data_IF_532299609450
#
_entry.id   IF_532299609450
#
_cell.length_a   1.000
_cell.length_b   1.000
_cell.length_c   1.000
_cell.angle_alpha   90.00
_cell.angle_beta   90.00
_cell.angle_gamma   90.00
#
_symmetry.space_group_name_H-M   'P 1'
#
loop_
_entity.id
_entity.type
_entity.pdbx_description
1 polymer ?
#
# COMPACT_ATOMS: atom_id res chain seq x y z
N UNK A 1 4.04 -1.63 16.74
CA UNK A 1 2.56 -2.32 16.06
C UNK A 1 2.24 -2.72 17.07
N UNK A 2 0.43 -2.38 16.96
CA UNK A 2 -0.77 -3.09 17.12
C UNK A 2 -0.79 -4.50 17.38
N UNK A 3 0.05 -5.62 18.21
CA UNK A 3 -0.20 -6.52 17.84
C UNK A 3 -1.93 -7.08 18.91
N UNK A 4 -2.53 -7.36 18.60
CA UNK A 4 -3.62 -7.85 19.49
C UNK A 4 -3.53 -9.53 19.60
N UNK A 5 -3.66 -8.68 21.47
CA UNK A 5 -3.20 -9.99 22.14
C UNK A 5 -4.33 -11.11 22.53
N UNK A 6 -4.88 -11.75 20.91
CA UNK A 6 -5.90 -12.70 21.40
C UNK A 6 -5.00 -13.69 22.64
N UNK A 7 -5.85 -14.08 23.48
CA UNK A 7 -5.42 -14.73 24.30
C UNK A 7 -5.10 -16.37 24.33
N UNK A 8 -4.65 -17.28 25.66
CA UNK A 8 -3.81 -18.71 25.19
C UNK A 8 -4.82 -19.22 25.26
N UNK A 9 -5.89 -18.92 24.38
CA UNK A 9 -6.40 -20.02 23.77
C UNK A 9 -6.27 -20.94 22.35
N UNK A 10 -6.65 -22.23 22.27
CA UNK A 10 -6.08 -22.40 20.51
C UNK A 10 -6.47 -21.41 19.59
N UNK A 11 -8.23 -21.14 20.39
CA UNK A 11 -8.52 -19.91 19.02
C UNK A 11 -8.02 -18.85 18.78
N UNK A 12 -6.98 -18.27 20.11
CA UNK A 12 -6.54 -17.25 19.91
C UNK A 12 -4.88 -17.24 19.42
N UNK A 13 -4.33 -18.76 19.81
CA UNK A 13 -3.09 -18.95 18.99
C UNK A 13 -3.36 -18.91 17.54
N UNK A 14 -4.61 -19.37 16.58
CA UNK A 14 -5.32 -19.52 15.24
C UNK A 14 -4.96 -17.84 14.70
N UNK A 15 -5.99 -17.11 15.61
CA UNK A 15 -6.20 -15.92 15.01
C UNK A 15 -4.66 -15.36 14.86
N UNK A 16 -3.49 -15.16 15.96
CA UNK A 16 -2.67 -14.69 16.15
C UNK A 16 -1.80 -15.14 14.68
N UNK A 17 -1.87 -16.87 14.19
CA UNK A 17 -1.11 -16.80 13.21
C UNK A 17 -1.49 -16.62 12.07
N UNK A 18 -3.06 -16.69 11.84
CA UNK A 18 -3.54 -15.38 10.56
C UNK A 18 -3.76 -14.32 10.97
N UNK A 19 -3.12 -13.09 11.65
CA UNK A 19 -2.77 -11.98 11.32
C UNK A 19 -1.63 -11.83 10.85
N UNK A 20 -0.45 -12.67 11.40
CA UNK A 20 0.77 -12.81 11.45
C UNK A 20 1.23 -13.30 9.70
N UNK A 21 0.44 -14.32 9.43
CA UNK A 21 0.32 -14.30 7.60
C UNK A 21 -0.19 -13.63 6.90
N UNK A 22 -0.97 -12.66 7.66
CA UNK A 22 -2.04 -11.64 6.99
C UNK A 22 -0.81 -10.32 6.41
N UNK A 23 0.26 -10.05 7.74
CA UNK A 23 1.01 -9.36 7.72
C UNK A 23 2.04 -9.12 6.40
N UNK A 24 2.80 -11.20 6.44
CA UNK A 24 3.87 -11.35 5.74
C UNK A 24 3.61 -11.71 4.33
N UNK A 25 2.08 -11.46 3.84
CA UNK A 25 1.03 -11.70 2.67
C UNK A 25 1.42 -9.81 2.35
N UNK A 26 1.40 -9.25 3.38
CA UNK A 26 1.03 -7.50 2.49
C UNK A 26 2.74 -7.55 2.70
N UNK A 27 3.82 -7.83 2.98
CA UNK A 27 5.40 -7.29 2.83
C UNK A 27 5.52 -7.93 1.36
N UNK A 28 4.77 -9.43 0.95
CA UNK A 28 4.99 -9.88 0.15
C UNK A 28 4.89 -9.46 -0.99
N UNK A 29 3.29 -9.01 -1.05
CA UNK A 29 3.20 -7.89 -2.38
C UNK A 29 3.83 -6.80 -2.34
N UNK A 30 4.30 -6.10 -1.58
CA UNK A 30 5.00 -4.63 -1.81
C UNK A 30 6.61 -5.21 -2.90
N UNK A 31 6.87 -6.23 -1.91
CA UNK A 31 8.25 -6.85 -2.44
C UNK A 31 7.97 -7.15 -4.41
N UNK A 32 7.25 -8.12 -4.32
CA UNK A 32 6.76 -8.50 -5.86
C UNK A 32 6.24 -7.50 -6.73
N UNK A 33 5.24 -6.74 -6.02
CA UNK A 33 5.38 -4.93 -6.79
C UNK A 33 6.50 -4.29 -7.01
N UNK A 34 7.09 -3.89 -6.36
CA UNK A 34 8.34 -3.33 -6.60
C UNK A 34 9.41 -4.04 -7.83
N UNK A 35 9.67 -5.41 -7.84
CA UNK A 35 10.12 -6.32 -8.60
C UNK A 35 9.96 -6.34 -9.79
N UNK A 36 8.49 -6.36 -10.19
CA UNK A 36 7.77 -6.67 -11.79
C UNK A 36 7.80 -4.93 -11.98
N UNK A 37 7.80 -3.97 -11.12
CA UNK A 37 8.03 -2.73 -11.62
C UNK A 37 9.34 -2.63 -12.02
N UNK A 38 9.70 -2.78 -11.33
CA UNK A 38 11.55 -2.22 -11.81
C UNK A 38 11.93 -3.15 -13.16
N UNK A 39 11.49 -4.56 -13.10
CA UNK A 39 11.93 -5.38 -14.33
C UNK A 39 11.39 -4.99 -15.49
N UNK A 40 10.31 -4.19 -15.38
CA UNK A 40 9.52 -4.20 -16.55
C UNK A 40 9.78 -2.35 -17.35
N UNK A 41 9.78 -1.88 -16.43
CA UNK A 41 10.50 -0.44 -16.58
C UNK A 41 12.33 -0.63 -17.43
N UNK A 42 12.88 -1.67 -16.68
CA UNK A 42 14.10 -1.78 -16.94
C UNK A 42 14.27 -2.24 -18.75
N UNK A 43 13.39 -3.39 -18.86
CA UNK A 43 13.42 -3.64 -20.04
C UNK A 43 12.60 -3.00 -21.10
N UNK A 44 12.03 -1.73 -20.94
CA UNK A 44 11.82 -1.01 -21.89
C UNK A 44 12.42 -0.12 -21.97
N UNK A 45 13.38 0.49 -21.04
CA UNK A 45 14.39 0.98 -21.40
C UNK A 45 15.66 0.98 -22.25
N UNK A 46 15.81 -0.70 -21.99
CA UNK A 46 16.78 -1.51 -22.77
C UNK A 46 16.56 -1.54 -24.36
N UNK A 47 14.82 -2.07 -24.34
CA UNK A 47 14.42 -1.97 -25.92
C UNK A 47 13.96 -0.63 -26.91
N UNK A 48 13.85 0.43 -25.79
CA UNK A 48 13.27 1.63 -26.41
C UNK A 48 14.30 2.55 -26.64
N UNK A 49 15.35 2.45 -25.42
CA UNK A 49 16.61 3.62 -24.92
C UNK A 49 16.19 4.66 -24.63
N UNK A 50 14.82 4.25 -23.95
CA UNK A 50 13.78 5.81 -23.32
C UNK A 50 12.74 4.57 -22.09
N UNK A 51 12.23 5.45 -20.75
CA UNK A 51 11.36 5.39 -20.40
C UNK A 51 10.25 6.11 -20.26
N UNK A 52 8.94 5.47 -20.57
CA UNK A 52 7.51 6.08 -20.96
C UNK A 52 6.98 6.50 -19.29
N UNK A 53 7.48 7.31 -18.58
CA UNK A 53 6.07 7.22 -17.03
C UNK A 53 4.87 7.59 -17.54
N UNK A 54 4.45 7.89 -18.87
CA UNK A 54 2.64 8.07 -19.08
C UNK A 54 2.37 6.87 -19.40
N UNK A 55 3.19 5.88 -19.99
CA UNK A 55 2.38 4.38 -20.52
C UNK A 55 3.03 3.49 -19.43
N UNK A 56 3.70 3.78 -18.45
CA UNK A 56 3.64 3.13 -17.23
C UNK A 56 2.87 3.32 -16.26
N UNK A 57 2.35 4.43 -16.13
CA UNK A 57 1.29 4.73 -15.00
C UNK A 57 0.07 4.18 -15.90
N UNK A 58 -0.04 4.82 -16.96
CA UNK A 58 -1.54 4.26 -17.93
C UNK A 58 -2.14 2.95 -17.13
N UNK A 59 -0.75 2.14 -17.39
CA UNK A 59 -1.20 0.33 -17.69
C UNK A 59 -1.37 0.33 -16.02
N UNK A 60 -1.05 0.68 -15.26
CA UNK A 60 -1.37 0.36 -13.74
C UNK A 60 -2.70 0.92 -13.04
N UNK A 61 -2.62 2.39 -13.93
CA UNK A 61 -4.32 2.85 -13.42
C UNK A 61 -5.44 2.26 -13.82
N UNK A 62 -5.10 1.73 -15.30
CA UNK A 62 -6.50 0.75 -16.11
C UNK A 62 -5.99 -0.55 -14.97
N UNK A 63 -5.20 -0.94 -14.81
CA UNK A 63 -5.07 -2.53 -13.72
C UNK A 63 -5.92 -2.22 -12.84
N UNK A 64 -5.59 -1.18 -11.88
CA UNK A 64 -5.84 -1.07 -10.59
C UNK A 64 -7.42 0.10 -9.92
N UNK A 65 -7.49 0.75 -10.92
CA UNK A 65 -8.48 2.54 -10.46
C UNK A 65 -9.98 1.67 -10.85
N UNK A 66 -10.13 1.02 -11.89
CA UNK A 66 -11.62 0.33 -11.99
C UNK A 66 -12.48 -0.13 -11.02
N UNK A 67 -11.28 -1.15 -10.34
CA UNK A 67 -12.24 -1.70 -9.45
C UNK A 67 -11.74 -1.49 -7.39
N UNK A 68 -10.82 -0.63 -7.86
CA UNK A 68 -10.68 0.31 -6.90
C UNK A 68 -11.93 1.08 -6.59
N UNK A 69 -12.24 2.15 -7.39
CA UNK A 69 -13.76 2.48 -7.57
C UNK A 69 -15.09 2.26 -7.40
N UNK A 70 -14.87 1.19 -7.85
CA UNK A 70 -16.48 0.20 -8.07
C UNK A 70 -16.36 -0.14 -6.68
N UNK A 71 -15.29 -0.81 -5.89
CA UNK A 71 -15.42 -1.18 -4.63
C UNK A 71 -15.91 0.51 -3.71
N UNK A 72 -15.28 1.21 -3.84
CA UNK A 72 -15.48 2.57 -2.76
C UNK A 72 -16.43 3.34 -3.59
N UNK A 73 -17.65 2.97 -4.55
CA UNK A 73 -18.82 3.14 -5.19
C UNK A 73 -19.52 2.64 -3.86
N UNK A 74 -19.55 1.34 -3.76
CA UNK A 74 -19.95 0.11 -3.24
C UNK A 74 -20.27 0.41 -1.63
N UNK A 75 -18.99 0.91 -1.15
CA UNK A 75 -19.02 1.19 0.12
C UNK A 75 -19.88 2.41 0.52
N UNK A 76 -19.02 3.86 -0.19
CA UNK A 76 -20.28 4.88 -0.01
C UNK A 76 -21.12 5.25 -0.36
N UNK A 77 -21.59 4.39 -1.12
CA UNK A 77 -23.02 4.76 -1.62
C UNK A 77 -24.08 3.63 -1.58
N UNK A 78 -23.53 2.41 -1.97
CA UNK A 78 -24.71 1.26 -2.31
C UNK A 78 -25.02 1.05 -0.67
N UNK A 79 -23.80 0.62 0.21
CA UNK A 79 -24.05 -0.12 1.44
C UNK A 79 -24.71 1.11 2.47
N UNK A 80 -24.07 2.12 2.38
CA UNK A 80 -25.29 3.22 3.05
C UNK A 80 -26.84 3.51 2.31
N UNK A 81 -27.11 3.11 1.37
CA UNK A 81 -28.86 3.43 1.17
C UNK A 81 -29.38 2.20 1.62
N UNK A 82 -28.49 0.97 1.40
CA UNK A 82 -29.25 -0.03 2.09
C UNK A 82 -29.47 -0.49 3.38
N UNK A 83 -28.75 0.23 3.96
CA UNK A 83 -28.57 0.21 5.63
C UNK A 83 -29.40 1.42 5.85
N UNK A 84 -29.63 2.23 5.21
CA UNK A 84 -30.42 3.52 5.63
C UNK A 84 -31.89 3.03 5.43
N UNK A 85 -32.34 2.55 4.33
CA UNK A 85 -33.35 1.39 4.00
C UNK A 85 -33.72 0.21 4.88
N UNK A 86 -32.81 -0.19 5.89
CA UNK A 86 -32.96 -1.14 6.93
C UNK A 86 -33.20 -0.36 8.62
N UNK A 87 -32.82 0.74 8.22
CA UNK A 87 -33.27 1.69 9.41
C UNK A 87 -31.87 1.41 10.48
N UNK A 88 -30.47 0.99 9.44
CA UNK A 88 -29.24 0.96 10.50
C UNK A 88 -28.83 2.37 9.96
N UNK A 89 -27.88 3.13 11.12
CA UNK A 89 -27.33 4.07 10.83
C UNK A 89 -25.74 3.60 10.45
N UNK A 90 -24.90 4.02 9.38
CA UNK A 90 -23.81 3.76 9.00
C UNK A 90 -22.98 5.14 8.92
N UNK A 91 -21.93 5.06 9.86
CA UNK A 91 -20.67 6.18 10.23
C UNK A 91 -20.10 6.07 9.01
N UNK A 92 -19.77 6.72 8.33
CA UNK A 92 -18.63 6.85 6.92
C UNK A 92 -17.14 7.63 7.25
N UNK A 93 -15.84 7.36 6.73
CA UNK A 93 -15.22 8.08 6.91
C UNK A 93 -14.84 9.34 5.41
N UNK A 94 -14.02 10.11 5.60
CA UNK A 94 -14.20 11.08 4.67
C UNK A 94 -13.61 10.38 3.84
N UNK A 95 -14.55 10.78 2.70
CA UNK A 95 -14.36 9.70 1.31
C UNK A 95 -13.03 10.64 0.34
N UNK A 96 -12.37 11.52 0.86
CA UNK A 96 -11.24 12.73 0.06
C UNK A 96 -10.12 11.74 0.23
N UNK A 97 -9.88 11.14 1.88
CA UNK A 97 -8.54 9.85 1.76
C UNK A 97 -8.96 8.51 1.07
N UNK A 98 -9.97 8.62 0.61
CA UNK A 98 -10.16 7.41 -0.04
C UNK A 98 -10.14 7.68 -2.14
N UNK A 99 -10.70 8.72 -1.90
CA UNK A 99 -10.29 9.73 -3.42
C UNK A 99 -8.66 9.46 -4.29
N UNK A 100 -8.04 10.06 -3.08
CA UNK A 100 -7.05 10.72 -3.57
C UNK A 100 -5.20 9.49 -2.69
N UNK A 101 -6.15 8.25 -2.96
CA UNK A 101 -5.15 7.19 -2.37
C UNK A 101 -4.58 7.48 -1.34
N UNK A 102 -4.81 8.12 0.16
CA UNK A 102 -4.37 8.24 1.39
C UNK A 102 -4.93 8.23 2.43
N UNK A 103 -5.79 6.64 2.21
CA UNK A 103 -6.68 6.05 2.93
C UNK A 103 -5.77 5.80 4.33
N UNK A 104 -4.40 4.96 4.30
CA UNK A 104 -3.26 5.22 4.41
C UNK A 104 -3.34 5.93 5.96
N UNK A 105 -3.23 7.08 5.83
CA UNK A 105 -3.40 8.28 6.91
C UNK A 105 -4.31 8.14 7.86
N UNK A 106 -5.51 7.68 7.16
CA UNK A 106 -7.17 7.71 7.74
C UNK A 106 -7.41 6.16 8.01
N UNK A 107 -7.15 5.62 8.98
CA UNK A 107 -7.65 4.19 9.46
C UNK A 107 -9.18 4.42 9.62
N UNK A 108 -9.93 3.27 8.93
CA UNK A 108 -11.48 3.53 9.26
C UNK A 108 -11.78 1.83 9.73
N UNK A 109 -11.91 1.47 10.94
CA UNK A 109 -12.50 0.16 11.22
C UNK A 109 -13.99 -0.57 10.94
N UNK A 110 -14.79 0.05 10.40
CA UNK A 110 -16.15 0.26 10.67
C UNK A 110 -16.61 -0.78 9.45
N UNK A 111 -15.97 -0.34 8.78
CA UNK A 111 -16.36 -1.34 7.11
C UNK A 111 -15.30 -1.72 6.85
N UNK A 112 -15.59 -3.16 7.30
CA UNK A 112 -14.46 -4.03 6.46
C UNK A 112 -13.94 -4.06 5.18
N UNK A 113 -14.27 -3.63 4.18
CA UNK A 113 -13.65 -3.59 2.80
C UNK A 113 -13.14 -2.30 2.82
N UNK A 114 -12.95 -1.29 3.79
CA UNK A 114 -12.41 -0.36 3.38
C UNK A 114 -11.14 -0.42 4.43
N UNK A 115 -10.93 -1.24 5.00
CA UNK A 115 -9.79 -1.68 6.06
C UNK A 115 -8.84 -1.89 5.10
N UNK A 116 -8.94 -2.60 3.84
CA UNK A 116 -7.93 -2.93 2.80
C UNK A 116 -7.36 -1.70 1.64
N UNK A 117 -8.05 -0.23 1.81
CA UNK A 117 -7.65 0.57 1.03
C UNK A 117 -5.91 1.11 1.42
N UNK A 118 -5.81 1.05 2.51
CA UNK A 118 -4.54 1.49 2.99
C UNK A 118 -3.66 0.87 1.99
N UNK A 119 -3.34 -0.13 1.72
CA UNK A 119 -2.20 -0.88 1.06
C UNK A 119 -1.82 -0.77 -0.16
N UNK A 120 -3.54 -0.49 -0.81
CA UNK A 120 -3.41 0.31 -2.29
C UNK A 120 -2.93 1.72 -2.63
N UNK A 121 -3.55 2.43 -0.96
CA UNK A 121 -2.81 3.84 -1.34
C UNK A 121 -1.53 3.82 -1.12
N UNK A 122 -0.45 2.61 -0.30
CA UNK A 122 0.52 2.63 -0.31
C UNK A 122 1.31 2.55 -1.04
N UNK A 123 0.60 1.26 -1.75
CA UNK A 123 1.04 1.15 -3.33
C UNK A 123 1.09 2.16 -4.08
N UNK A 124 -0.01 3.12 -4.52
CA UNK A 124 -0.09 3.96 -5.63
C UNK A 124 0.39 4.98 -5.15
N UNK A 125 0.90 5.34 -4.38
CA UNK A 125 2.34 6.60 -3.65
C UNK A 125 3.63 5.74 -4.34
N UNK A 126 4.01 4.73 -4.13
CA UNK A 126 4.97 4.11 -4.25
C UNK A 126 5.08 4.31 -5.96
N UNK A 127 4.24 3.68 -6.60
CA UNK A 127 4.03 3.81 -7.86
C UNK A 127 4.77 5.15 -8.77
N UNK A 128 3.78 6.04 -8.17
CA UNK A 128 4.34 7.67 -8.50
C UNK A 128 6.10 8.07 -8.19
N UNK A 129 6.01 7.30 -7.03
CA UNK A 129 7.85 7.72 -6.54
C UNK A 129 8.44 6.86 -7.38
N UNK A 130 8.53 5.31 -7.74
CA UNK A 130 9.26 4.62 -8.67
C UNK A 130 9.01 5.20 -9.59
N UNK A 131 8.03 5.26 -10.46
CA UNK A 131 8.14 5.88 -11.85
C UNK A 131 9.26 6.97 -12.22
N UNK A 132 9.04 8.08 -11.20
CA UNK A 132 9.99 9.32 -11.22
C UNK A 132 11.31 8.49 -11.25
N UNK A 133 11.36 7.68 -10.37
CA UNK A 133 13.25 7.00 -10.17
C UNK A 133 13.61 6.51 -11.28
N UNK A 134 12.85 5.62 -11.75
CA UNK A 134 12.83 4.96 -13.28
C UNK A 134 13.43 6.14 -14.22
N UNK A 135 12.26 7.07 -14.27
CA UNK A 135 12.66 8.10 -15.68
C UNK A 135 14.09 9.04 -15.16
N UNK A 136 14.10 9.21 -14.00
CA UNK A 136 15.53 10.24 -13.63
C UNK A 136 16.94 9.69 -13.23
N UNK A 137 17.06 9.18 -12.41
CA UNK A 137 17.64 8.13 -11.46
C UNK A 137 18.39 6.83 -12.27
N UNK A 138 18.00 6.36 -13.26
CA UNK A 138 18.34 4.95 -14.00
C UNK A 138 19.76 4.61 -13.47
N UNK A 139 20.82 5.86 -13.87
CA UNK A 139 21.98 5.71 -13.69
C UNK A 139 22.59 5.67 -11.96
N UNK A 140 21.36 6.15 -11.06
CA UNK A 140 21.99 5.94 -9.82
C UNK A 140 20.95 5.36 -9.13
N UNK A 141 20.60 4.22 -9.80
CA UNK A 141 19.57 3.07 -9.06
C UNK A 141 19.58 2.98 -7.70
N UNK A 142 20.96 2.11 -7.81
CA UNK A 142 21.48 1.40 -6.27
C UNK A 142 21.62 2.76 -5.11
N UNK A 143 22.01 3.83 -5.70
CA UNK A 143 21.61 4.89 -4.39
C UNK A 143 20.91 5.43 -4.05
N UNK A 144 19.72 5.19 -4.87
CA UNK A 144 18.28 5.48 -4.84
C UNK A 144 17.34 4.78 -3.55
N UNK A 145 17.81 3.39 -3.97
CA UNK A 145 17.65 2.24 -3.40
C UNK A 145 17.58 2.11 -1.59
N UNK A 146 19.45 2.51 -1.57
CA UNK A 146 19.92 2.84 -0.19
C UNK A 146 19.13 4.04 0.49
N UNK A 147 19.23 5.02 -0.20
CA UNK A 147 18.04 6.14 0.83
C UNK A 147 16.69 5.76 1.22
N UNK A 148 16.60 5.19 0.31
CA UNK A 148 15.10 4.44 0.85
C UNK A 148 14.69 3.49 1.64
N UNK A 149 15.56 2.57 1.75
CA UNK A 149 16.59 1.11 3.03
C UNK A 149 16.63 2.28 4.09
N UNK A 150 17.64 3.39 4.19
CA UNK A 150 17.82 4.06 5.06
C UNK A 150 17.05 5.03 6.03
N UNK A 151 16.39 5.98 4.64
CA UNK A 151 14.54 6.54 5.30
C UNK A 151 14.02 5.51 5.88
N UNK A 152 13.51 4.37 5.22
CA UNK A 152 12.72 3.28 6.21
C UNK A 152 12.98 2.71 7.44
N UNK A 153 14.57 2.81 7.61
CA UNK A 153 15.10 2.43 8.80
C UNK A 153 14.96 4.07 9.61
N UNK A 154 15.34 4.93 9.21
CA UNK A 154 15.42 6.29 10.28
C UNK A 154 13.75 6.01 10.64
N UNK A 155 12.74 6.69 9.89
CA UNK A 155 11.29 6.12 10.16
C UNK A 155 10.83 5.24 11.14
N UNK A 156 11.25 3.87 11.02
CA UNK A 156 11.11 2.83 12.22
C UNK A 156 11.46 2.89 13.38
N UNK A 157 12.60 3.84 13.37
CA UNK A 157 13.47 4.34 14.82
C UNK A 157 12.47 5.00 14.93
N UNK A 158 12.30 6.31 14.79
CA UNK A 158 11.56 7.39 14.80
C UNK A 158 9.94 7.12 16.00
N UNK A 159 9.34 6.31 14.85
CA UNK A 159 7.81 6.13 15.14
C UNK A 159 8.40 4.67 16.61
N UNK A 160 9.07 3.97 16.87
CA UNK A 160 9.29 3.39 18.08
C UNK A 160 9.52 4.24 19.03
N UNK A 161 10.53 4.56 19.07
CA UNK A 161 11.09 5.79 19.75
C UNK A 161 9.42 6.52 20.30
N UNK A 162 8.91 7.18 19.68
CA UNK A 162 7.68 8.08 19.59
C UNK A 162 6.13 7.28 20.32
N UNK A 163 6.29 6.26 20.00
CA UNK A 163 4.90 5.08 20.24
C UNK A 163 4.17 5.23 19.21
N UNK A 164 4.11 5.97 17.94
CA UNK A 164 3.76 6.09 16.79
C UNK A 164 3.26 4.65 16.31
N UNK A 165 2.17 4.34 15.33
CA UNK A 165 1.31 3.49 15.02
C UNK A 165 2.57 3.59 13.29
N UNK A 166 3.25 2.28 12.94
CA UNK A 166 3.95 2.56 11.57
C UNK A 166 3.52 1.52 10.36
N UNK A 167 2.48 0.92 11.43
CA UNK A 167 2.12 -0.55 9.88
C UNK A 167 1.16 0.10 8.91
N UNK A 168 0.56 1.38 8.64
CA UNK A 168 -0.09 1.89 7.59
C UNK A 168 0.76 2.53 7.14
N UNK A 169 2.03 3.03 7.41
CA UNK A 169 2.33 4.18 6.78
C UNK A 169 3.55 3.95 5.93
N UNK A 170 4.04 4.49 4.71
CA UNK A 170 4.40 4.40 3.44
C UNK A 170 6.09 4.51 3.76
N UNK A 171 6.44 4.87 4.16
CA UNK A 171 7.95 5.48 4.49
C UNK A 171 8.35 3.80 5.42
N UNK A 172 7.38 3.04 6.04
CA UNK A 172 8.11 1.76 6.70
C UNK A 172 8.02 1.13 5.79
N UNK A 173 7.56 1.18 4.42
CA UNK A 173 7.48 -0.03 3.15
C UNK A 173 8.44 0.13 2.22
N UNK A 174 9.18 0.94 2.14
CA UNK A 174 10.13 1.55 1.65
C UNK A 174 11.32 0.39 1.12
N UNK A 175 11.47 -0.22 2.46
CA UNK A 175 12.45 -1.34 2.46
C UNK A 175 12.13 -2.53 1.40
N UNK A 176 11.00 -2.71 1.90
CA UNK A 176 10.53 -4.14 0.88
C UNK A 176 10.05 -3.72 -0.38
N UNK A 177 9.67 -3.09 -0.71
CA UNK A 177 9.87 -2.14 -2.02
C UNK A 177 11.63 -1.86 -2.35
N UNK A 178 12.38 -1.48 -1.77
CA UNK A 178 13.70 -1.91 -2.38
C UNK A 178 14.51 -3.09 -2.35
N UNK A 179 14.14 -4.21 -1.76
CA UNK A 179 13.99 -5.46 -1.61
C UNK A 179 13.33 -6.20 -2.96
N UNK A 180 12.60 -5.66 -2.84
CA UNK A 180 11.77 -6.27 -4.38
C UNK A 180 12.78 -5.50 -5.90
N UNK A 181 13.05 -4.30 -5.43
CA UNK A 181 13.55 -3.61 -6.65
C UNK A 181 15.53 -3.62 -6.92
N UNK A 182 15.80 -5.02 -5.73
CA UNK A 182 17.06 -5.26 -5.82
C UNK A 182 17.08 -6.65 -6.81
N UNK A 183 16.21 -7.04 -6.33
CA UNK A 183 16.33 -8.96 -6.86
C UNK A 183 15.62 -8.70 -8.16
#
# INVERSE_FOLDING_TARGET
>A
AYHPHFGESFIGSYLQFLYSSMALAIDTFFVYSAFFLTLLGMREYEKKGNFSFVNYFLRRTFRIWPLYYFIMLLCFVIIPIIAHRAGVAVSLPPANYYLFFISNYYLYGHIFMLQFFWTLSVEEQFYLVWGVVLLKFQKNFKIVIALFILISAAYTIYSTLNHFPNFNNTLSYLSDFSAGALA
#
